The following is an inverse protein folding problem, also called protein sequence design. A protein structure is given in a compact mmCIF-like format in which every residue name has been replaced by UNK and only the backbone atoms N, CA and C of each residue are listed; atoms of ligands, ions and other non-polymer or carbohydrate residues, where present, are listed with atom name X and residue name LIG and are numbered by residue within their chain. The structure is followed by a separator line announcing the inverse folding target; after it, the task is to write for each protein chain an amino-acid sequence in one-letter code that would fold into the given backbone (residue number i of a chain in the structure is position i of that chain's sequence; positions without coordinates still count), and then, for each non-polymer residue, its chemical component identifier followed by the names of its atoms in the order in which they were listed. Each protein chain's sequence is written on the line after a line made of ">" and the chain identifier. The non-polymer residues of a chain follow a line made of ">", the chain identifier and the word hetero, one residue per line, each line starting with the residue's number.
data_IF_485725130741
#
_entry.id   IF_485725130741
#
_cell.length_a   1.000
_cell.length_b   1.000
_cell.length_c   1.000
_cell.angle_alpha   90.00
_cell.angle_beta   90.00
_cell.angle_gamma   90.00
#
_symmetry.space_group_name_H-M   'P 1'
#
loop_
_entity.id
_entity.type
_entity.pdbx_description
1 polymer ?
#
# COMPACT_ATOMS: atom_id res chain seq x y z
N UNK A 1 38.67 12.45 9.60
CA UNK A 1 37.43 12.91 9.25
C UNK A 1 36.97 13.24 7.90
N UNK A 2 37.30 13.06 6.85
CA UNK A 2 36.66 13.65 5.49
C UNK A 2 36.57 12.81 4.33
N UNK A 3 37.20 11.24 4.34
CA UNK A 3 36.80 10.09 3.13
C UNK A 3 35.63 9.89 3.16
N UNK A 4 34.65 10.26 3.84
CA UNK A 4 33.44 9.49 4.02
C UNK A 4 32.20 10.62 3.72
N UNK A 5 32.63 11.88 2.89
CA UNK A 5 31.42 12.71 2.16
C UNK A 5 31.58 12.55 0.89
N UNK A 6 33.01 12.20 -0.06
CA UNK A 6 33.28 12.40 -0.90
C UNK A 6 32.82 10.73 -2.00
N UNK A 7 32.63 10.03 -0.99
CA UNK A 7 31.91 8.24 -1.54
C UNK A 7 30.17 8.44 -1.46
N UNK A 8 29.99 9.18 -0.64
CA UNK A 8 28.72 9.58 -0.36
C UNK A 8 28.20 10.58 -1.67
N UNK A 9 29.08 11.26 -2.08
CA UNK A 9 28.68 12.41 -3.29
C UNK A 9 28.58 11.64 -4.57
N UNK A 10 29.79 10.26 -4.66
CA UNK A 10 29.58 9.90 -5.95
C UNK A 10 28.46 9.12 -6.07
N UNK A 11 28.12 8.09 -5.19
CA UNK A 11 26.86 7.41 -5.22
C UNK A 11 25.64 8.14 -5.28
N UNK A 12 25.47 9.29 -4.96
CA UNK A 12 24.56 10.24 -5.53
C UNK A 12 24.23 10.78 -6.56
N UNK A 13 25.21 10.78 -8.04
CA UNK A 13 25.07 11.09 -8.76
C UNK A 13 24.48 10.03 -9.62
N UNK A 14 23.88 8.43 -9.83
CA UNK A 14 23.85 7.59 -10.38
C UNK A 14 22.42 7.23 -9.72
N UNK A 15 21.65 8.15 -9.65
CA UNK A 15 20.20 8.95 -9.24
C UNK A 15 19.02 8.92 -10.17
N UNK A 16 19.32 8.31 -12.06
CA UNK A 16 18.49 8.10 -12.34
C UNK A 16 17.11 7.56 -12.67
N UNK A 17 16.97 6.43 -11.60
CA UNK A 17 16.04 5.21 -11.41
C UNK A 17 15.35 5.05 -10.03
N UNK A 18 15.96 5.83 -9.04
CA UNK A 18 16.16 5.39 -7.64
C UNK A 18 15.59 6.74 -6.44
N UNK A 19 14.47 7.84 -7.23
CA UNK A 19 14.26 8.99 -6.13
C UNK A 19 13.29 8.19 -5.63
N UNK A 20 12.91 9.30 -4.52
CA UNK A 20 11.93 9.23 -3.58
C UNK A 20 10.76 8.44 -4.01
N UNK A 21 10.35 9.18 -5.48
CA UNK A 21 8.79 8.80 -5.70
C UNK A 21 8.82 7.33 -6.18
N UNK A 22 10.23 6.99 -6.89
CA UNK A 22 10.03 5.37 -7.32
C UNK A 22 9.77 4.36 -5.56
N UNK A 23 11.00 5.15 -4.92
CA UNK A 23 10.98 4.44 -3.63
C UNK A 23 9.44 4.25 -2.93
N UNK A 24 8.73 5.41 -2.53
CA UNK A 24 7.48 5.16 -2.20
C UNK A 24 6.43 4.44 -2.68
N UNK A 25 6.15 4.73 -4.15
CA UNK A 25 5.70 3.52 -5.37
C UNK A 25 6.03 1.68 -5.03
N UNK A 26 7.18 1.60 -4.42
CA UNK A 26 7.76 0.01 -4.26
C UNK A 26 7.27 0.03 -2.79
N UNK A 27 7.55 0.95 -2.01
CA UNK A 27 6.86 0.38 -1.08
C UNK A 27 5.49 0.36 -0.95
N UNK A 28 4.35 1.04 -1.21
CA UNK A 28 2.79 0.95 -1.50
C UNK A 28 2.80 -0.41 -2.61
N UNK A 29 3.61 -0.45 -3.81
CA UNK A 29 2.97 -1.52 -3.92
C UNK A 29 3.30 -2.87 -3.46
N UNK A 30 4.15 -2.99 -2.38
CA UNK A 30 4.67 -4.48 -1.40
C UNK A 30 3.88 -4.54 -0.72
N UNK A 31 2.95 -3.02 0.16
CA UNK A 31 2.02 -3.52 0.52
C UNK A 31 0.80 -4.29 0.17
N UNK A 32 0.18 -4.00 -1.03
CA UNK A 32 -0.72 -4.73 -2.38
C UNK A 32 0.05 -5.79 -2.95
N UNK A 33 0.73 -6.08 -3.47
CA UNK A 33 1.43 -7.06 -4.43
C UNK A 33 2.88 -7.67 -3.81
N UNK A 34 3.12 -8.68 -4.62
CA UNK A 34 4.64 -8.93 -4.46
C UNK A 34 5.64 -8.19 -5.10
N UNK A 35 6.74 -7.84 -4.86
CA UNK A 35 8.08 -6.89 -5.69
C UNK A 35 8.51 -8.16 -6.12
N UNK A 36 9.17 -7.80 -7.29
CA UNK A 36 10.22 -8.92 -8.00
C UNK A 36 11.68 -8.03 -7.42
N UNK A 37 12.80 -9.22 -7.56
CA UNK A 37 13.66 -9.36 -6.67
C UNK A 37 14.28 -7.80 -6.88
N UNK A 38 14.37 -7.57 -8.36
CA UNK A 38 15.02 -6.75 -8.26
C UNK A 38 14.47 -5.35 -7.65
N UNK A 39 13.33 -5.34 -7.72
CA UNK A 39 12.60 -4.19 -7.11
C UNK A 39 13.02 -3.81 -5.29
N UNK A 40 12.83 -5.21 -4.82
CA UNK A 40 12.62 -5.03 -3.65
C UNK A 40 14.36 -4.76 -3.06
N UNK A 41 15.56 -5.10 -3.85
CA UNK A 41 16.76 -4.69 -3.74
C UNK A 41 16.57 -3.63 -3.88
N UNK A 42 16.20 -2.61 -5.17
CA UNK A 42 16.05 -1.05 -5.07
C UNK A 42 15.21 -0.36 -4.29
N UNK A 43 14.20 -0.99 -3.51
CA UNK A 43 13.69 -0.56 -2.21
C UNK A 43 15.20 -0.21 -1.67
N UNK A 44 15.11 -1.45 -1.14
CA UNK A 44 16.26 -1.78 0.01
C UNK A 44 17.41 -0.77 -0.02
N UNK A 45 17.63 -0.59 -0.80
CA UNK A 45 19.15 0.45 -1.44
C UNK A 45 18.80 1.58 -1.06
N UNK A 46 17.55 2.13 -1.74
CA UNK A 46 17.22 3.50 -1.20
C UNK A 46 16.65 3.83 0.01
N UNK A 47 16.12 3.05 0.76
CA UNK A 47 15.92 2.98 2.53
C UNK A 47 16.80 3.13 3.24
N UNK A 48 17.99 2.32 3.00
CA UNK A 48 19.30 2.74 3.39
C UNK A 48 19.84 3.94 3.53
N UNK A 49 19.68 4.35 2.34
CA UNK A 49 20.23 6.25 2.34
C UNK A 49 19.12 7.07 2.81
N UNK A 50 17.92 7.30 2.36
CA UNK A 50 16.98 7.97 2.56
C UNK A 50 15.96 7.85 3.88
N UNK A 51 16.25 8.69 4.51
CA UNK A 51 15.64 8.69 6.58
C UNK A 51 14.39 9.33 5.86
N UNK A 52 13.50 9.68 4.98
CA UNK A 52 12.09 10.20 4.83
C UNK A 52 11.26 8.57 4.49
N UNK A 53 11.88 8.24 3.14
CA UNK A 53 11.44 7.10 2.65
C UNK A 53 11.58 6.01 3.80
N UNK A 54 12.47 5.47 4.89
CA UNK A 54 12.39 4.74 5.76
C UNK A 54 11.05 5.41 6.88
N UNK A 55 10.90 6.44 7.38
CA UNK A 55 9.66 7.32 8.23
C UNK A 55 8.44 6.72 7.53
N UNK A 56 8.70 7.10 6.01
CA UNK A 56 7.29 6.77 5.14
C UNK A 56 6.72 5.74 5.16
N UNK A 57 8.14 4.09 4.92
CA UNK A 57 7.58 3.39 5.09
C UNK A 57 7.02 2.71 6.14
N UNK A 58 7.36 3.33 7.37
CA UNK A 58 6.67 2.72 8.52
C UNK A 58 5.16 3.65 8.77
N UNK A 59 5.06 4.84 8.44
CA UNK A 59 3.71 5.78 8.50
C UNK A 59 2.75 4.67 7.61
N UNK A 60 2.89 4.25 6.12
CA UNK A 60 2.29 3.75 5.05
C UNK A 60 1.76 2.90 5.76
N UNK A 61 2.28 1.63 6.89
CA UNK A 61 2.45 0.31 7.68
C UNK A 61 1.17 0.77 7.99
N UNK A 62 1.34 1.71 8.91
CA UNK A 62 0.51 2.14 9.92
C UNK A 62 -0.65 2.61 9.84
N UNK A 63 -0.93 3.63 8.81
CA UNK A 63 -2.13 4.07 7.86
C UNK A 63 -2.92 2.48 7.71
N UNK A 64 -2.07 1.66 6.93
CA UNK A 64 -2.76 0.29 6.54
C UNK A 64 -3.36 -0.50 7.65
N UNK A 65 -2.67 -0.70 8.80
CA UNK A 65 -3.15 -1.81 9.59
C UNK A 65 -4.03 -0.64 10.64
N UNK A 66 -4.24 0.48 10.24
CA UNK A 66 -5.54 1.44 10.98
C UNK A 66 -6.55 1.11 10.14
N UNK A 67 -6.60 1.19 8.61
CA UNK A 67 -7.46 0.91 7.34
C UNK A 67 -8.26 -0.57 8.13
N UNK A 68 -7.09 -1.51 7.61
CA UNK A 68 -7.78 -3.02 8.12
C UNK A 68 -8.68 -2.82 9.45
N UNK A 69 -8.16 -2.21 10.64
CA UNK A 69 -8.92 -2.37 11.93
C UNK A 69 -10.46 -1.48 11.93
N UNK A 70 -10.23 -0.99 10.60
CA UNK A 70 -11.93 0.17 11.42
C UNK A 70 -12.57 -0.61 10.24
N UNK A 71 -12.29 -1.25 9.31
CA UNK A 71 -12.69 -2.57 8.38
C UNK A 71 -13.19 -3.83 8.50
N UNK A 72 -12.31 -4.21 9.73
CA UNK A 72 -12.87 -5.48 11.05
C UNK A 72 -13.89 -4.67 12.03
N UNK A 73 -13.85 -3.70 12.14
CA UNK A 73 -14.74 -3.49 13.27
C UNK A 73 -15.89 -3.21 12.54
N UNK A 74 -16.28 -2.57 11.74
CA UNK A 74 -17.36 -2.31 10.75
C UNK A 74 -18.01 -3.98 10.29
N UNK A 75 -17.48 -4.73 10.11
CA UNK A 75 -17.74 -6.57 9.86
C UNK A 75 -18.33 -6.88 10.94
N UNK A 76 -17.98 -6.66 12.14
CA UNK A 76 -18.24 -7.07 13.41
C UNK A 76 -19.42 -7.06 14.49
N UNK A 77 -19.44 -5.66 14.09
CA UNK A 77 -20.84 -4.69 13.77
C UNK A 77 -21.78 -5.77 13.13
N UNK A 78 -22.94 -6.06 13.82
CA UNK A 78 -24.05 -6.79 13.25
C UNK A 78 -24.76 -5.52 12.03
N UNK A 79 -23.86 -5.32 11.00
CA UNK A 79 -24.68 -4.64 10.17
C UNK A 79 -25.28 -6.04 9.28
N UNK A 80 -26.48 -6.17 9.77
CA UNK A 80 -27.50 -7.28 9.14
C UNK A 80 -28.64 -6.23 8.66
N UNK A 81 -28.72 -6.15 7.76
CA UNK A 81 -29.76 -5.43 7.04
C UNK A 81 -31.28 -6.61 7.06
N UNK A 82 -32.35 -5.65 7.25
CA UNK A 82 -33.46 -6.71 8.17
C UNK A 82 -34.05 -7.88 6.96
N UNK A 83 -34.48 -9.07 7.26
CA UNK A 83 -34.79 -10.13 5.93
C UNK A 83 -35.59 -9.60 4.91
N UNK A 84 -36.99 -8.28 5.50
CA UNK A 84 -37.58 -7.83 4.34
C UNK A 84 -36.90 -7.08 3.14
N UNK A 85 -35.99 -6.38 3.98
CA UNK A 85 -34.67 -5.59 3.07
C UNK A 85 -33.82 -6.47 1.74
N UNK A 86 -33.56 -7.53 2.43
CA UNK A 86 -32.72 -8.52 1.56
C UNK A 86 -33.80 -9.39 0.74
N UNK A 87 -34.85 -9.66 1.36
CA UNK A 87 -35.88 -10.29 0.45
C UNK A 87 -36.43 -8.95 -1.11
N UNK A 88 -36.60 -8.17 -0.52
CA UNK A 88 -37.06 -7.08 -1.72
C UNK A 88 -36.09 -7.11 -2.68
N UNK A 89 -34.73 -6.99 -2.13
CA UNK A 89 -34.03 -7.12 -2.77
C UNK A 89 -33.52 -8.06 -4.13
N UNK A 90 -33.95 -9.46 -3.40
CA UNK A 90 -33.61 -10.35 -4.52
C UNK A 90 -34.83 -10.58 -5.65
N UNK A 91 -36.08 -10.25 -4.87
CA UNK A 91 -37.39 -9.82 -5.87
C UNK A 91 -36.88 -9.27 -7.41
N UNK A 92 -36.28 -7.68 -7.19
CA UNK A 92 -35.55 -6.98 -7.93
C UNK A 92 -34.75 -7.48 -8.50
N UNK A 93 -33.88 -8.15 -8.37
CA UNK A 93 -32.65 -8.87 -8.76
C UNK A 93 -33.60 -9.68 -9.57
N UNK A 94 -33.55 -10.80 -9.33
CA UNK A 94 -34.78 -11.50 -10.52
C UNK A 94 -35.60 -11.24 -11.81
N UNK A 95 -36.03 -10.10 -10.68
CA UNK A 95 -37.37 -9.48 -12.00
C UNK A 95 -35.89 -8.57 -12.88
N UNK A 96 -35.05 -8.45 -12.95
CA UNK A 96 -34.24 -7.80 -13.71
C UNK A 96 -33.44 -9.18 -14.43
N UNK A 97 -33.48 -10.02 -14.02
CA UNK A 97 -32.59 -11.34 -14.58
C UNK A 97 -33.39 -12.09 -15.35
N UNK A 98 -34.88 -11.85 -15.41
CA UNK A 98 -35.78 -12.52 -15.79
C UNK A 98 -36.39 -11.92 -17.29
N UNK A 99 -35.91 -10.65 -17.28
CA UNK A 99 -35.97 -9.73 -18.14
C UNK A 99 -35.11 -9.88 -19.95
N UNK A 100 -34.51 -10.97 -19.65
CA UNK A 100 -33.82 -11.36 -20.99
C UNK A 100 -33.77 -12.65 -21.76
#
# INVERSE_FOLDING_TARGET
>A
MIKNKLIRNTIMQLHAQSNCRRATFLIEKKENTRLTIGEWLQMQAHLAICPLCTLYKLQSRLIQQMIVKIFQQRKNSTFSMSEDKKAALNILINNHLNQG
#
